data_IF_969838107550
#
_entry.id   IF_969838107550
#
_cell.length_a   1.000
_cell.length_b   1.000
_cell.length_c   1.000
_cell.angle_alpha   90.00
_cell.angle_beta   90.00
_cell.angle_gamma   90.00
#
_symmetry.space_group_name_H-M   'P 1'
#
loop_
_entity.id
_entity.type
_entity.pdbx_description
1 polymer ?
#
# COMPACT_ATOMS: atom_id res chain seq x y z
N UNK A 1 -67.40 -9.55 -36.28
CA UNK A 1 -67.00 -8.02 -36.49
C UNK A 1 -66.97 -7.56 -34.76
N UNK A 2 -65.23 -7.78 -34.34
CA UNK A 2 -65.20 -7.52 -33.50
C UNK A 2 -63.66 -7.89 -32.68
N UNK A 3 -62.65 -7.17 -32.78
CA UNK A 3 -61.52 -7.08 -32.75
C UNK A 3 -61.22 -7.33 -31.37
N UNK A 4 -60.39 -8.55 -31.08
CA UNK A 4 -59.74 -9.16 -30.11
C UNK A 4 -58.47 -8.73 -29.70
N UNK A 5 -57.70 -7.32 -29.20
CA UNK A 5 -56.50 -7.16 -28.99
C UNK A 5 -56.20 -7.80 -28.08
N UNK A 6 -55.15 -8.26 -27.94
CA UNK A 6 -53.90 -9.17 -27.59
C UNK A 6 -53.15 -8.60 -26.73
N UNK A 7 -53.35 -8.63 -25.36
CA UNK A 7 -52.09 -7.85 -24.49
C UNK A 7 -51.09 -8.84 -24.04
N UNK A 8 -50.15 -8.85 -24.46
CA UNK A 8 -48.94 -9.95 -24.41
C UNK A 8 -47.64 -9.72 -24.82
N UNK A 9 -47.49 -8.64 -24.11
CA UNK A 9 -45.59 -8.56 -24.25
C UNK A 9 -44.95 -7.09 -23.15
N UNK A 10 -44.93 -7.14 -21.93
CA UNK A 10 -44.43 -6.17 -21.51
C UNK A 10 -43.57 -7.10 -20.27
N UNK A 11 -42.23 -7.94 -20.33
CA UNK A 11 -41.71 -8.98 -19.27
C UNK A 11 -40.44 -8.78 -19.73
N UNK A 12 -39.42 -7.76 -19.93
CA UNK A 12 -38.24 -7.92 -20.15
C UNK A 12 -37.62 -6.49 -18.73
N UNK A 13 -37.63 -7.63 -17.98
CA UNK A 13 -36.72 -7.52 -16.55
C UNK A 13 -35.13 -7.28 -17.32
N UNK A 14 -34.82 -5.95 -17.37
CA UNK A 14 -33.38 -5.79 -17.78
C UNK A 14 -32.60 -5.95 -16.31
N UNK A 15 -31.87 -6.94 -16.01
CA UNK A 15 -31.17 -7.15 -14.78
C UNK A 15 -30.06 -5.93 -15.10
N UNK A 16 -30.03 -4.94 -14.98
CA UNK A 16 -28.32 -3.74 -15.43
C UNK A 16 -27.61 -4.29 -14.00
N UNK A 17 -26.87 -4.87 -14.47
CA UNK A 17 -25.53 -5.72 -13.61
C UNK A 17 -25.57 -4.29 -13.09
N UNK A 18 -25.34 -3.88 -11.50
CA UNK A 18 -24.33 -3.24 -10.71
C UNK A 18 -23.33 -3.85 -10.77
N UNK A 19 -22.67 -3.20 -11.81
CA UNK A 19 -20.87 -2.68 -11.75
C UNK A 19 -20.13 -2.26 -10.51
N UNK A 20 -20.18 -3.24 -9.33
CA UNK A 20 -19.33 -2.77 -8.36
C UNK A 20 -18.50 -1.68 -9.32
N UNK A 21 -18.49 -0.72 -8.56
CA UNK A 21 -16.79 0.04 -8.80
C UNK A 21 -16.04 -0.60 -8.08
N UNK A 22 -15.11 -1.35 -8.40
CA UNK A 22 -13.63 -1.67 -7.69
C UNK A 22 -13.06 -0.62 -7.80
N UNK A 23 -12.84 -0.08 -6.49
CA UNK A 23 -11.79 0.21 -6.59
C UNK A 23 -10.30 -0.23 -6.93
N UNK A 24 -10.04 0.89 -7.80
CA UNK A 24 -8.68 0.12 -8.52
C UNK A 24 -7.57 -0.63 -7.61
N UNK A 25 -7.18 -1.81 -7.61
CA UNK A 25 -6.32 -2.23 -6.54
C UNK A 25 -5.09 -1.13 -6.67
N UNK A 26 -4.31 -0.64 -5.46
CA UNK A 26 -3.01 0.12 -6.22
C UNK A 26 -1.78 -0.50 -6.35
N UNK A 27 -2.07 -1.78 -6.14
CA UNK A 27 -0.92 -2.96 -6.72
C UNK A 27 -0.81 -2.33 -8.88
N UNK A 28 -1.87 -2.07 -9.37
CA UNK A 28 -1.97 -2.35 -10.88
C UNK A 28 -2.13 -3.56 -11.15
N UNK A 29 -2.78 -3.61 -12.06
CA UNK A 29 -2.94 -4.62 -13.49
C UNK A 29 -1.35 -5.18 -13.97
N UNK A 30 -0.79 -4.11 -14.28
CA UNK A 30 1.14 -4.53 -14.39
C UNK A 30 1.66 -3.80 -13.69
N UNK A 31 2.32 -5.04 -13.34
CA UNK A 31 3.71 -5.49 -12.60
C UNK A 31 5.25 -4.61 -13.08
N UNK A 32 5.27 -3.40 -13.41
CA UNK A 32 6.34 -3.22 -13.04
C UNK A 32 7.59 -3.90 -13.41
N UNK A 33 8.67 -3.84 -14.41
CA UNK A 33 9.99 -4.33 -14.80
C UNK A 33 10.78 -3.97 -13.33
N UNK A 34 11.46 -5.37 -12.82
CA UNK A 34 11.73 -5.84 -12.12
C UNK A 34 13.10 -6.23 -12.08
N UNK A 35 13.48 -7.14 -13.72
CA UNK A 35 14.45 -7.70 -14.10
C UNK A 35 14.47 -8.99 -13.32
N UNK A 36 16.05 -9.62 -12.62
CA UNK A 36 16.36 -10.35 -11.95
C UNK A 36 15.80 -10.62 -10.65
N UNK A 37 14.93 -9.16 -9.51
CA UNK A 37 14.31 -8.91 -8.68
C UNK A 37 13.58 -10.58 -8.20
N UNK A 38 13.75 -10.59 -7.18
CA UNK A 38 12.86 -12.07 -6.18
C UNK A 38 13.12 -11.45 -4.95
N UNK A 39 12.29 -11.23 -4.33
CA UNK A 39 11.79 -11.45 -2.59
C UNK A 39 12.07 -12.56 -1.93
N UNK A 40 13.36 -12.60 -1.28
CA UNK A 40 13.76 -13.54 -0.17
C UNK A 40 13.31 -13.69 0.91
N UNK A 41 12.90 -12.67 1.56
CA UNK A 41 13.11 -11.96 3.35
C UNK A 41 12.48 -10.24 2.87
N UNK A 42 11.70 -10.23 4.27
CA UNK A 42 11.20 -8.35 5.09
C UNK A 42 11.63 -8.51 6.07
N UNK A 43 12.92 -7.89 6.41
CA UNK A 43 13.00 -7.19 7.73
C UNK A 43 12.44 -6.26 8.03
N UNK A 44 11.67 -6.17 9.30
CA UNK A 44 11.20 -4.41 9.79
C UNK A 44 11.52 -4.51 11.36
N UNK A 45 11.95 -3.42 11.81
CA UNK A 45 12.66 -2.85 12.44
C UNK A 45 11.81 -1.75 12.91
N UNK A 46 10.84 -1.54 13.87
CA UNK A 46 9.90 -1.04 14.78
C UNK A 46 10.52 -0.68 15.94
N UNK A 47 11.34 -0.82 16.43
CA UNK A 47 11.72 -0.65 17.61
C UNK A 47 12.60 0.89 18.08
N UNK A 48 12.64 1.21 16.93
CA UNK A 48 12.74 2.59 16.99
C UNK A 48 12.36 4.02 16.45
N UNK A 49 11.01 3.65 16.71
CA UNK A 49 9.93 4.44 15.69
C UNK A 49 9.15 5.31 17.21
N UNK A 50 8.86 6.93 16.30
CA UNK A 50 9.25 7.60 17.39
C UNK A 50 7.45 8.09 16.71
N UNK A 51 6.63 8.13 18.30
CA UNK A 51 5.15 8.63 17.72
C UNK A 51 5.49 10.29 17.64
N UNK A 52 5.13 10.62 16.41
CA UNK A 52 5.21 11.99 16.93
C UNK A 52 3.59 12.90 16.52
N UNK A 53 3.23 13.27 17.84
CA UNK A 53 1.99 13.94 18.24
C UNK A 53 2.00 14.93 17.15
N UNK A 54 0.22 15.32 17.77
CA UNK A 54 -0.92 14.25 17.96
C UNK A 54 -0.92 13.35 17.38
N UNK A 55 -1.02 12.01 17.98
CA UNK A 55 -0.88 10.81 17.21
C UNK A 55 -1.40 9.57 17.86
N UNK A 56 -2.69 8.52 17.58
CA UNK A 56 -3.17 7.81 18.26
C UNK A 56 -1.90 6.48 18.62
N UNK A 57 -1.64 5.37 19.00
CA UNK A 57 -0.92 4.27 19.78
C UNK A 57 -0.65 3.71 18.72
N UNK A 58 0.20 2.91 18.16
CA UNK A 58 0.84 2.05 17.65
C UNK A 58 1.36 1.13 18.18
N UNK A 59 1.26 -0.43 18.65
CA UNK A 59 2.43 -1.31 19.24
C UNK A 59 3.74 -1.47 17.90
N UNK A 60 4.86 -2.04 18.13
CA UNK A 60 6.03 -2.79 17.48
C UNK A 60 5.36 -4.07 16.79
N UNK A 61 4.58 -4.58 17.00
CA UNK A 61 3.40 -5.70 17.04
C UNK A 61 3.14 -5.42 15.60
N UNK A 62 2.06 -4.38 15.56
CA UNK A 62 1.16 -3.76 14.61
C UNK A 62 2.15 -2.85 13.63
N UNK A 63 3.17 -2.27 13.89
CA UNK A 63 3.56 -1.58 12.71
C UNK A 63 4.81 -2.83 11.98
N UNK A 64 5.23 -3.26 12.43
CA UNK A 64 5.53 -5.21 12.19
C UNK A 64 4.88 -5.76 11.06
N UNK A 65 3.97 -5.70 11.94
CA UNK A 65 2.87 -6.72 10.80
C UNK A 65 2.14 -5.92 9.39
N UNK A 66 1.72 -4.63 9.99
CA UNK A 66 1.36 -3.81 8.54
C UNK A 66 2.54 -3.29 7.31
N UNK A 67 3.72 -3.25 7.98
CA UNK A 67 5.06 -2.87 6.99
C UNK A 67 5.16 -4.50 6.52
N UNK A 68 5.68 -5.59 6.93
CA UNK A 68 5.65 -6.60 6.19
C UNK A 68 4.62 -7.03 5.21
N UNK A 69 3.79 -6.98 6.05
CA UNK A 69 2.60 -7.90 4.82
C UNK A 69 2.25 -6.87 3.70
N UNK A 70 2.60 -5.29 3.59
CA UNK A 70 2.25 -5.00 2.45
C UNK A 70 3.54 -4.47 1.75
N UNK A 71 4.57 -5.17 2.16
CA UNK A 71 5.94 -5.51 1.63
C UNK A 71 5.66 -6.64 0.71
N UNK A 72 5.53 -7.91 1.22
CA UNK A 72 5.19 -9.07 0.99
C UNK A 72 4.07 -8.88 0.03
N UNK A 73 3.25 -8.45 -0.14
CA UNK A 73 1.88 -8.41 -1.25
C UNK A 73 2.26 -7.72 -2.40
N UNK A 74 3.12 -6.17 -2.34
CA UNK A 74 3.61 -6.47 -3.47
C UNK A 74 5.03 -6.65 -4.19
N UNK A 75 5.63 -7.22 -3.18
CA UNK A 75 7.17 -7.57 -4.11
C UNK A 75 7.09 -9.27 -3.84
N UNK A 76 6.31 -9.96 -3.46
CA UNK A 76 6.11 -11.48 -3.53
C UNK A 76 5.44 -11.64 -5.06
N UNK A 77 5.53 -10.69 -5.89
CA UNK A 77 4.31 -11.30 -7.39
C UNK A 77 5.73 -11.42 -8.14
N UNK A 78 7.18 -10.66 -7.62
CA UNK A 78 7.95 -10.94 -8.45
C UNK A 78 8.42 -12.15 -8.71
N UNK A 79 9.15 -12.37 -9.81
CA UNK A 79 9.47 -14.31 -9.95
C UNK A 79 10.95 -13.26 -10.60
N UNK A 80 12.15 -13.05 -10.23
CA UNK A 80 13.43 -13.26 -11.22
C UNK A 80 14.20 -14.17 -10.13
N UNK A 81 15.26 -14.09 -11.17
CA UNK A 81 16.50 -15.27 -10.53
C UNK A 81 17.16 -14.51 -9.64
N UNK A 82 17.12 -13.74 -9.05
CA UNK A 82 18.28 -13.24 -7.60
C UNK A 82 17.41 -13.00 -6.76
N UNK A 83 17.38 -13.49 -5.14
CA UNK A 83 17.03 -13.28 -4.17
C UNK A 83 17.98 -11.98 -3.43
N UNK A 84 16.44 -11.08 -3.08
CA UNK A 84 17.17 -10.17 -2.33
C UNK A 84 15.70 -10.37 -0.99
N UNK A 85 16.75 -9.10 0.26
CA UNK A 85 16.18 -8.83 1.21
C UNK A 85 15.60 -7.32 1.38
N UNK A 86 14.65 -6.74 1.65
CA UNK A 86 14.23 -5.52 1.87
C UNK A 86 13.95 -5.10 2.53
N UNK A 87 15.10 -4.54 4.18
CA UNK A 87 15.26 -4.41 5.20
C UNK A 87 14.60 -2.83 5.56
N UNK A 88 13.41 -2.58 6.40
CA UNK A 88 12.97 -1.33 6.97
C UNK A 88 13.32 -1.08 8.23
N UNK A 89 13.92 0.04 8.76
CA UNK A 89 13.24 0.48 9.91
C UNK A 89 12.79 1.75 10.19
N UNK A 90 11.56 1.21 11.26
CA UNK A 90 10.47 2.43 11.46
C UNK A 90 10.70 3.45 12.08
N UNK A 91 11.33 4.97 11.37
CA UNK A 91 11.97 6.02 11.89
C UNK A 91 10.51 6.50 12.77
N UNK A 92 9.24 7.16 12.33
CA UNK A 92 8.17 7.54 13.05
C UNK A 92 7.85 7.25 12.43
N UNK A 93 5.74 7.55 13.08
CA UNK A 93 4.65 7.56 12.58
C UNK A 93 3.79 8.44 13.58
N UNK A 94 2.97 9.08 12.71
CA UNK A 94 1.29 9.65 13.59
C UNK A 94 0.60 9.15 13.00
N UNK A 95 -0.22 8.34 13.79
CA UNK A 95 -2.18 7.96 13.56
C UNK A 95 -3.15 9.31 13.52
N UNK A 96 -3.60 9.95 12.66
CA UNK A 96 -4.47 10.55 13.13
C UNK A 96 -5.69 10.60 13.89
N UNK A 97 -5.52 11.38 15.04
CA UNK A 97 -6.98 10.97 16.16
C UNK A 97 -8.59 10.85 15.45
N UNK A 98 -9.42 10.61 15.96
CA UNK A 98 -10.62 10.74 15.52
C UNK A 98 -11.31 12.31 16.31
N UNK A 99 -11.96 12.25 15.24
CA UNK A 99 -13.21 14.00 16.07
C UNK A 99 -12.56 14.89 15.62
N UNK A 100 -11.53 15.05 15.27
CA UNK A 100 -10.49 16.54 15.00
C UNK A 100 -11.31 17.26 13.62
N UNK A 101 -12.08 18.18 13.37
CA UNK A 101 -12.39 18.43 11.43
C UNK A 101 -11.36 18.85 10.89
N UNK A 102 -11.50 18.53 9.73
CA UNK A 102 -10.76 17.97 8.60
C UNK A 102 -10.03 19.51 8.02
N UNK A 103 -10.31 20.63 8.61
CA UNK A 103 -9.37 21.52 8.19
C UNK A 103 -8.04 22.40 8.94
N UNK A 104 -7.95 21.38 9.95
CA UNK A 104 -7.05 21.13 11.09
C UNK A 104 -6.61 19.77 11.38
N UNK A 105 -6.83 18.74 10.45
CA UNK A 105 -6.50 17.08 10.55
C UNK A 105 -5.36 17.14 11.12
N UNK A 106 -3.89 16.97 11.58
CA UNK A 106 -3.15 16.34 11.04
C UNK A 106 -3.04 14.65 10.32
N UNK A 107 -2.22 15.12 9.41
CA UNK A 107 -2.21 13.87 8.43
C UNK A 107 -1.98 12.46 8.83
N UNK A 108 -2.40 11.52 8.71
CA UNK A 108 -1.71 10.80 8.73
C UNK A 108 0.18 10.12 8.20
N UNK A 109 0.99 10.27 8.91
CA UNK A 109 2.43 9.84 8.77
C UNK A 109 3.61 8.78 8.95
N UNK A 110 3.75 8.49 8.02
CA UNK A 110 4.80 6.89 8.30
C UNK A 110 6.60 7.79 7.32
N UNK A 111 7.50 7.56 8.34
CA UNK A 111 8.91 7.79 8.26
C UNK A 111 9.82 6.10 8.26
N UNK A 112 9.94 5.81 7.23
CA UNK A 112 11.19 4.75 7.29
C UNK A 112 12.67 4.93 6.87
N UNK A 113 13.57 4.32 7.11
CA UNK A 113 14.17 4.08 6.34
C UNK A 113 14.91 2.52 5.72
N UNK A 114 14.81 2.65 4.55
CA UNK A 114 15.11 1.64 3.69
C UNK A 114 16.41 1.30 3.25
N UNK A 115 16.86 -0.20 3.11
CA UNK A 115 17.94 -0.83 2.58
C UNK A 115 17.60 -1.83 2.18
N UNK A 116 18.29 -2.36 0.75
CA UNK A 116 18.13 -3.47 -0.12
C UNK A 116 19.55 -3.70 -0.15
N UNK A 117 19.09 -5.47 0.07
CA UNK A 117 20.13 -6.64 0.00
C UNK A 117 20.45 -7.41 -0.53
N UNK A 118 21.14 -8.19 -1.26
CA UNK A 118 21.00 -9.29 -1.98
C UNK A 118 21.16 -10.69 -0.93
N UNK A 119 20.24 -11.67 -1.19
CA UNK A 119 20.62 -12.75 0.13
C UNK A 119 21.67 -13.47 -0.08
N UNK A 120 22.54 -14.31 -1.16
CA UNK A 120 23.27 -14.56 -1.57
C UNK A 120 24.54 -14.20 -2.67
N UNK A 121 25.71 -13.64 -2.10
CA UNK A 121 26.26 -13.13 -0.95
C UNK A 121 25.52 -12.16 -0.10
N UNK A 122 25.09 -12.00 1.12
CA UNK A 122 24.56 -11.07 1.51
C UNK A 122 25.53 -9.43 1.80
N UNK A 123 24.78 -8.96 0.21
CA UNK A 123 25.75 -7.67 0.24
C UNK A 123 24.47 -6.77 0.18
N UNK A 124 24.74 -5.51 0.80
CA UNK A 124 24.12 -3.80 0.78
C UNK A 124 24.21 -3.53 -0.66
N UNK A 125 23.35 -3.52 -1.52
CA UNK A 125 23.65 -2.54 -2.93
C UNK A 125 22.62 -1.68 -2.62
N UNK A 126 21.21 -1.18 -1.74
CA UNK A 126 20.89 0.15 -1.81
C UNK A 126 20.72 0.58 -0.08
N UNK A 127 20.67 1.55 -0.56
CA UNK A 127 20.33 2.80 0.76
C UNK A 127 21.12 2.64 1.90
N UNK A 128 21.45 3.51 2.67
CA UNK A 128 20.06 3.86 3.72
C UNK A 128 19.34 4.97 2.85
N UNK A 129 18.08 4.87 2.63
CA UNK A 129 16.91 5.51 2.15
C UNK A 129 15.78 5.86 2.73
N UNK A 130 15.73 7.47 3.53
CA UNK A 130 14.60 7.54 4.02
C UNK A 130 13.40 8.34 3.23
N UNK A 131 12.15 7.34 3.62
CA UNK A 131 11.24 7.31 2.93
C UNK A 131 9.53 7.95 4.03
N UNK A 132 9.24 8.61 3.29
CA UNK A 132 8.38 9.63 4.17
C UNK A 132 6.87 9.38 3.41
N UNK A 133 5.77 8.76 4.09
CA UNK A 133 4.37 8.66 3.33
C UNK A 133 3.37 9.47 3.89
N UNK A 134 2.47 10.00 3.51
CA UNK A 134 1.14 10.28 4.38
C UNK A 134 -0.09 9.92 3.82
N UNK A 135 -1.38 9.70 4.54
CA UNK A 135 -2.48 9.38 3.87
C UNK A 135 -2.95 10.51 3.02
N UNK A 136 -3.49 9.91 1.83
CA UNK A 136 -3.74 10.89 0.73
C UNK A 136 -4.98 11.69 0.99
N UNK A 137 -5.46 12.58 0.37
CA UNK A 137 -6.59 13.46 0.48
C UNK A 137 -7.90 12.67 0.00
N UNK A 138 -7.53 11.73 -0.92
CA UNK A 138 -8.45 10.54 -1.51
C UNK A 138 -9.59 9.98 -0.49
N UNK A 139 -8.36 9.28 0.48
CA UNK A 139 -9.22 8.64 1.49
C UNK A 139 -9.93 9.16 2.69
N UNK A 140 -9.90 10.43 2.73
CA UNK A 140 -11.31 10.83 3.55
C UNK A 140 -12.53 11.42 2.47
N UNK A 141 -12.40 11.25 1.40
CA UNK A 141 -13.72 11.49 0.00
C UNK A 141 -14.91 9.99 0.63
N UNK A 142 -14.28 8.86 0.99
CA UNK A 142 -14.95 7.81 0.69
C UNK A 142 -15.75 6.63 2.01
N UNK A 143 -16.19 8.34 2.97
CA UNK A 143 -16.66 8.11 3.90
C UNK A 143 -17.70 8.94 5.09
N UNK A 144 -18.40 9.20 4.51
CA UNK A 144 -19.63 9.93 5.10
C UNK A 144 -19.59 9.05 6.53
N UNK A 145 -18.84 9.29 7.94
CA UNK A 145 -19.55 9.27 8.83
C UNK A 145 -18.38 7.57 9.60
N UNK A 146 -17.60 7.30 8.63
CA UNK A 146 -16.69 6.32 9.30
C UNK A 146 -15.15 6.69 9.39
N UNK A 147 -14.52 6.90 10.79
CA UNK A 147 -13.42 7.34 11.04
C UNK A 147 -12.61 5.99 10.88
N UNK A 148 -11.84 5.89 10.24
CA UNK A 148 -11.04 4.98 10.08
C UNK A 148 -10.60 4.75 11.23
N UNK A 149 -10.59 2.83 11.60
CA UNK A 149 -9.82 2.60 12.97
C UNK A 149 -8.04 2.90 12.60
N UNK A 150 -7.09 2.75 13.37
CA UNK A 150 -5.74 3.06 13.94
C UNK A 150 -5.08 2.31 12.78
N UNK A 151 -5.93 0.59 12.98
CA UNK A 151 -5.61 -0.26 12.11
C UNK A 151 -5.48 0.04 10.20
N UNK A 152 -6.48 0.35 9.67
CA UNK A 152 -6.75 0.89 8.69
C UNK A 152 -6.32 2.33 8.03
N UNK A 153 -5.68 3.05 9.25
CA UNK A 153 -4.83 4.04 8.60
C UNK A 153 -3.20 3.51 8.76
N UNK A 154 -3.03 2.43 9.27
CA UNK A 154 -1.69 2.11 9.29
C UNK A 154 -1.50 1.22 8.64
N UNK A 155 -2.72 0.06 7.72
CA UNK A 155 -2.23 -0.64 6.69
C UNK A 155 -2.41 0.32 5.10
N UNK A 156 -3.24 2.03 5.21
CA UNK A 156 -2.78 2.40 4.10
C UNK A 156 -1.48 3.60 3.67
N UNK A 157 -0.46 4.00 5.30
CA UNK A 157 0.41 4.16 5.19
C UNK A 157 1.57 3.43 4.74
N UNK A 158 1.16 2.21 5.45
CA UNK A 158 2.07 0.87 4.70
C UNK A 158 1.97 0.93 3.54
N UNK A 159 1.15 0.44 3.29
CA UNK A 159 0.79 0.14 1.37
C UNK A 159 1.31 1.32 0.58
N UNK A 160 1.15 2.19 0.83
CA UNK A 160 1.79 3.95 0.64
C UNK A 160 2.95 3.77 0.23
N UNK A 161 3.53 3.51 1.76
CA UNK A 161 4.76 3.18 1.40
C UNK A 161 5.60 2.28 0.69
N UNK A 162 5.46 0.79 0.47
CA UNK A 162 5.98 -0.27 -0.27
C UNK A 162 5.66 0.38 -1.47
N UNK A 163 4.82 0.99 -1.96
CA UNK A 163 4.61 1.81 -3.10
C UNK A 163 6.06 2.78 -3.40
N UNK A 164 6.38 3.61 -2.46
CA UNK A 164 7.63 4.45 -3.04
C UNK A 164 8.75 3.37 -2.57
N UNK A 165 8.88 2.29 -1.80
CA UNK A 165 9.93 1.48 -2.22
C UNK A 165 9.87 1.50 -2.91
N UNK A 166 9.37 0.64 -3.94
CA UNK A 166 9.36 0.27 -4.93
C UNK A 166 9.77 1.20 -5.91
N UNK A 167 8.95 2.45 -5.93
CA UNK A 167 9.18 3.45 -7.07
C UNK A 167 10.64 4.18 -6.66
N UNK A 168 11.45 4.02 -5.61
CA UNK A 168 12.79 3.98 -5.31
C UNK A 168 13.57 3.27 -6.01
N UNK A 169 12.80 1.58 -5.79
CA UNK A 169 14.13 0.41 -6.32
C UNK A 169 13.88 0.64 -7.73
N UNK A 170 12.85 0.84 -8.65
CA UNK A 170 12.81 1.02 -10.01
C UNK A 170 13.75 2.18 -10.72
N UNK A 171 13.75 3.03 -9.70
CA UNK A 171 15.04 4.24 -10.51
C UNK A 171 16.88 3.38 -10.68
N UNK A 172 16.98 2.73 -10.06
CA UNK A 172 18.06 1.60 -10.14
C UNK A 172 18.07 0.40 -11.09
N UNK A 173 17.86 0.41 -12.46
CA UNK A 173 17.42 -0.79 -12.92
C UNK A 173 18.88 -1.44 -12.70
N UNK A 174 19.89 -1.19 -12.67
CA UNK A 174 20.99 -1.92 -12.51
C UNK A 174 20.88 -2.58 -11.30
N UNK A 175 20.71 -2.25 -10.44
CA UNK A 175 20.39 -3.51 -8.92
C UNK A 175 20.12 -4.73 -9.74
N UNK A 176 19.35 -4.78 -10.98
CA UNK A 176 18.83 -5.91 -11.26
C UNK A 176 19.01 -6.39 -12.58
N UNK A 177 20.32 -6.24 -12.78
CA UNK A 177 20.49 -6.88 -14.46
C UNK A 177 19.75 -5.85 -15.58
N UNK A 178 18.94 -5.00 -15.33
CA UNK A 178 18.72 -4.28 -16.11
C UNK A 178 19.41 -2.46 -16.85
N UNK A 179 18.86 -2.38 -18.15
CA UNK A 179 20.16 -1.26 -18.37
C UNK A 179 19.57 0.07 -17.94
N UNK A 180 20.17 0.57 -17.88
CA UNK A 180 20.34 1.92 -16.69
C UNK A 180 19.33 3.15 -17.97
#
# INVERSE_FOLDING_TARGET
>A
MSDALTRRAFGGLSLAGLSACAVPDPLGVDLPEMGSFQLADTVVVPETAKKIPPSRNATDAELKRAMTSEIERRFGRYAGGKDFIIAVAIDGYALAPPGIPVLLTPKSILVVTANLWTAEPQEKIGGPHQITTFEGANSLLLGSGLVKDAEAQLTTLARNMASKIQSWMLRRPEWFDLPA
#
